data_IF_399340049413
#
_entry.id   IF_399340049413
#
_cell.length_a   1.000
_cell.length_b   1.000
_cell.length_c   1.000
_cell.angle_alpha   90.00
_cell.angle_beta   90.00
_cell.angle_gamma   90.00
#
_symmetry.space_group_name_H-M   'P 1'
#
loop_
_entity.id
_entity.type
_entity.pdbx_description
1 polymer ?
#
# COMPACT_ATOMS: atom_id res chain seq x y z
N UNK A 1 -9.85 -35.46 -20.78
CA UNK A 1 -9.91 -35.34 -19.95
C UNK A 1 -8.84 -35.00 -18.65
N UNK A 2 -8.06 -33.77 -18.62
CA UNK A 2 -7.10 -33.36 -18.09
C UNK A 2 -7.29 -32.88 -16.21
N UNK A 3 -7.03 -34.19 -15.13
CA UNK A 3 -6.98 -33.60 -14.10
C UNK A 3 -6.98 -32.42 -13.58
N UNK A 4 -7.92 -31.67 -13.32
CA UNK A 4 -8.34 -30.14 -12.53
C UNK A 4 -7.82 -30.53 -11.02
N UNK A 5 -6.46 -30.75 -11.07
CA UNK A 5 -5.55 -30.71 -9.79
C UNK A 5 -4.88 -29.46 -9.27
N UNK A 6 -5.47 -29.21 -8.01
CA UNK A 6 -4.53 -28.04 -7.58
C UNK A 6 -3.30 -27.27 -7.69
N UNK A 7 -3.50 -26.03 -8.48
CA UNK A 7 -2.42 -25.40 -8.47
C UNK A 7 -2.77 -24.07 -7.47
N UNK A 8 -2.14 -24.85 -6.10
CA UNK A 8 -1.82 -24.40 -5.26
C UNK A 8 0.19 -23.98 -5.54
N UNK A 9 0.18 -22.93 -6.22
CA UNK A 9 1.66 -22.58 -6.63
C UNK A 9 2.14 -22.06 -5.73
N UNK A 10 2.14 -22.11 -4.57
CA UNK A 10 2.89 -21.32 -3.48
C UNK A 10 4.53 -22.21 -3.75
N UNK A 11 5.84 -21.19 -3.69
CA UNK A 11 6.94 -22.16 -3.41
C UNK A 11 7.17 -23.46 -3.24
N UNK A 12 7.42 -24.00 -3.91
CA UNK A 12 7.61 -25.73 -3.81
C UNK A 12 9.07 -25.29 -3.38
N UNK A 13 9.26 -26.33 -1.75
CA UNK A 13 10.54 -26.92 -1.73
C UNK A 13 10.76 -27.04 -2.79
N UNK A 14 12.68 -27.51 -2.43
CA UNK A 14 13.44 -28.34 -3.57
C UNK A 14 13.07 -29.77 -3.33
N UNK A 15 12.22 -30.31 -2.54
CA UNK A 15 11.40 -31.69 -2.55
C UNK A 15 10.14 -31.49 -3.79
N UNK A 16 9.16 -30.39 -4.19
CA UNK A 16 7.88 -29.59 -4.79
C UNK A 16 7.14 -30.30 -3.61
N UNK A 17 7.15 -29.87 -2.39
CA UNK A 17 5.86 -30.00 -1.59
C UNK A 17 5.98 -28.30 -1.07
N UNK A 18 4.72 -27.85 -0.56
CA UNK A 18 4.05 -26.54 -0.60
C UNK A 18 4.60 -25.99 0.96
N UNK A 19 5.74 -25.53 0.93
CA UNK A 19 6.28 -25.02 2.15
C UNK A 19 5.01 -24.01 2.96
N UNK A 20 4.77 -24.98 4.15
CA UNK A 20 3.42 -24.37 4.66
C UNK A 20 3.37 -23.20 5.52
N UNK A 21 4.91 -22.51 5.49
CA UNK A 21 5.51 -21.09 5.56
C UNK A 21 4.58 -20.00 4.79
N UNK A 22 4.65 -19.99 3.76
CA UNK A 22 3.64 -19.15 2.64
C UNK A 22 2.58 -20.07 1.73
N UNK A 23 1.80 -20.61 2.69
CA UNK A 23 0.43 -21.54 2.58
C UNK A 23 -0.16 -20.41 2.06
N UNK A 24 -0.56 -19.64 2.89
CA UNK A 24 -1.42 -18.57 2.83
C UNK A 24 -1.42 -17.63 1.38
N UNK A 25 -0.26 -17.33 0.85
CA UNK A 25 0.61 -16.64 -0.37
C UNK A 25 0.24 -17.15 -1.70
N UNK A 26 -0.66 -16.59 -2.21
CA UNK A 26 -0.69 -16.99 -3.80
C UNK A 26 -0.36 -16.26 -4.49
N UNK A 27 0.31 -16.99 -5.67
CA UNK A 27 0.75 -16.14 -6.31
C UNK A 27 2.49 -16.75 -7.36
N UNK A 28 2.78 -16.38 -8.60
CA UNK A 28 4.02 -16.83 -9.10
C UNK A 28 4.60 -15.85 -10.22
N UNK A 29 4.11 -14.56 -9.99
CA UNK A 29 4.76 -13.31 -10.90
C UNK A 29 6.49 -13.17 -10.21
N UNK A 30 7.00 -12.64 -11.23
CA UNK A 30 8.07 -12.23 -10.79
C UNK A 30 8.54 -11.18 -9.49
N UNK A 31 7.09 -10.48 -9.99
CA UNK A 31 7.50 -9.28 -9.02
C UNK A 31 6.86 -9.85 -7.20
N UNK A 32 5.90 -10.63 -7.00
CA UNK A 32 6.03 -11.45 -5.77
C UNK A 32 7.36 -12.21 -5.62
N UNK A 33 8.02 -13.10 -6.56
CA UNK A 33 8.93 -13.85 -6.28
C UNK A 33 10.33 -13.10 -5.47
N UNK A 34 10.46 -11.85 -5.93
CA UNK A 34 11.65 -10.85 -6.16
C UNK A 34 11.07 -10.60 -4.17
N UNK A 35 9.87 -10.39 -3.70
CA UNK A 35 9.39 -10.42 -2.41
C UNK A 35 10.04 -11.06 -1.44
N UNK A 36 9.33 -12.48 -1.79
CA UNK A 36 9.73 -13.41 -1.16
C UNK A 36 10.73 -13.88 -1.18
N UNK A 37 11.92 -13.83 -1.84
CA UNK A 37 13.50 -13.56 -1.97
C UNK A 37 13.78 -12.79 -0.73
N UNK A 38 13.36 -11.51 -0.72
CA UNK A 38 13.35 -11.10 0.31
C UNK A 38 13.15 -11.21 1.81
N UNK A 39 11.95 -11.82 1.76
CA UNK A 39 11.47 -12.67 2.99
C UNK A 39 12.67 -13.54 3.73
N UNK A 40 12.80 -14.60 3.16
CA UNK A 40 13.61 -15.54 2.83
C UNK A 40 14.94 -15.11 3.82
N UNK A 41 15.71 -14.14 3.13
CA UNK A 41 17.07 -13.41 3.50
C UNK A 41 16.77 -12.80 4.96
N UNK A 42 15.43 -11.95 5.32
CA UNK A 42 15.62 -11.14 6.58
C UNK A 42 14.96 -12.59 7.10
N UNK A 43 14.42 -13.40 7.13
CA UNK A 43 13.49 -14.56 8.29
C UNK A 43 14.45 -14.52 9.25
N UNK A 44 15.38 -15.28 8.71
CA UNK A 44 16.75 -15.73 10.08
C UNK A 44 17.17 -14.49 11.18
N UNK A 45 17.17 -13.59 10.67
CA UNK A 45 17.61 -12.70 11.53
C UNK A 45 16.27 -12.05 12.58
N UNK A 46 17.22 -10.67 13.35
CA UNK A 46 16.18 -10.37 14.18
C UNK A 46 16.14 -8.90 13.75
N UNK A 47 16.63 -8.75 12.68
CA UNK A 47 16.57 -7.21 12.48
C UNK A 47 15.09 -6.85 12.23
N UNK A 48 15.31 -5.43 12.31
CA UNK A 48 13.61 -4.70 11.95
C UNK A 48 13.51 -4.74 10.84
N UNK A 49 12.21 -4.50 10.05
CA UNK A 49 11.45 -5.15 8.87
C UNK A 49 10.92 -4.22 8.28
N UNK A 50 10.65 -3.11 7.57
CA UNK A 50 9.72 -2.21 6.93
C UNK A 50 8.34 -2.68 5.90
N UNK A 51 7.32 -3.24 5.82
CA UNK A 51 6.67 -3.25 4.62
C UNK A 51 6.05 -2.68 4.31
N UNK A 52 6.49 -2.09 2.94
CA UNK A 52 5.60 -1.25 2.69
C UNK A 52 4.34 -1.89 0.97
N UNK A 53 3.88 -0.40 0.81
CA UNK A 53 2.40 -1.06 -0.29
C UNK A 53 1.04 -0.57 0.08
N UNK A 54 0.90 -0.84 -0.87
CA UNK A 54 -0.69 -0.39 -0.79
C UNK A 54 -1.46 -0.69 0.11
N UNK A 55 -2.87 -0.37 0.40
CA UNK A 55 -3.89 -1.07 1.08
C UNK A 55 -4.55 -2.06 0.43
N UNK A 56 -4.41 -3.44 1.14
CA UNK A 56 -5.08 -4.98 0.21
C UNK A 56 -3.99 -5.09 -0.22
N UNK A 57 -2.50 -5.03 -0.51
CA UNK A 57 -2.04 -5.90 -1.19
C UNK A 57 -1.36 -7.40 -0.75
N UNK A 58 -1.88 -7.12 1.01
CA UNK A 58 -1.55 -8.48 1.60
C UNK A 58 -0.07 -8.37 2.48
N UNK A 59 0.42 -7.38 2.88
CA UNK A 59 1.26 -6.94 4.06
C UNK A 59 1.26 -8.06 5.35
N UNK A 60 -0.09 -7.57 6.15
CA UNK A 60 -0.19 -8.85 7.24
C UNK A 60 0.44 -10.18 6.57
N UNK A 61 0.25 -11.00 5.60
CA UNK A 61 0.53 -12.30 5.19
C UNK A 61 1.98 -11.98 5.10
N UNK A 62 2.95 -11.27 4.57
CA UNK A 62 4.33 -10.97 4.21
C UNK A 62 4.97 -10.77 5.99
N UNK A 63 4.01 -10.17 6.70
CA UNK A 63 4.55 -10.22 8.13
C UNK A 63 4.59 -11.88 8.38
N UNK A 64 3.76 -12.21 8.19
CA UNK A 64 3.31 -13.73 8.97
C UNK A 64 4.40 -14.89 8.34
N UNK A 65 4.24 -14.55 7.32
CA UNK A 65 5.51 -15.41 6.44
C UNK A 65 7.22 -15.20 7.08
N UNK A 66 7.77 -13.73 7.53
CA UNK A 66 8.42 -13.82 7.95
C UNK A 66 8.09 -14.02 9.62
N UNK A 67 8.09 -14.24 9.90
CA UNK A 67 7.68 -14.96 11.49
C UNK A 67 7.74 -16.32 11.19
N UNK A 68 6.72 -16.78 10.85
CA UNK A 68 6.90 -18.41 10.26
C UNK A 68 7.95 -19.01 9.96
N UNK A 69 8.71 -18.07 9.14
CA UNK A 69 10.56 -18.12 8.24
C UNK A 69 11.32 -18.24 9.42
N UNK A 70 11.34 -17.66 10.48
CA UNK A 70 12.20 -17.07 11.62
C UNK A 70 12.66 -18.18 12.79
N UNK A 71 13.35 -17.54 13.40
CA UNK A 71 13.96 -18.19 14.79
C UNK A 71 13.01 -18.21 15.60
N UNK A 72 12.44 -17.36 15.56
CA UNK A 72 10.87 -17.25 16.34
C UNK A 72 9.55 -17.72 16.07
N UNK A 73 9.36 -18.58 15.62
CA UNK A 73 8.83 -19.00 14.54
C UNK A 73 7.63 -19.77 15.58
N UNK A 74 7.99 -20.39 16.71
CA UNK A 74 7.51 -21.09 17.72
C UNK A 74 6.74 -20.05 18.54
N UNK A 75 7.42 -18.77 18.82
CA UNK A 75 7.02 -17.65 19.93
C UNK A 75 5.90 -17.06 19.64
N UNK A 76 5.39 -16.04 20.58
CA UNK A 76 3.74 -15.52 20.17
C UNK A 76 4.44 -14.85 18.73
N UNK A 77 3.45 -14.25 17.62
CA UNK A 77 3.21 -13.27 16.74
C UNK A 77 1.78 -12.41 17.23
N UNK A 78 2.20 -11.10 17.75
CA UNK A 78 1.28 -10.19 18.31
C UNK A 78 1.03 -9.44 17.14
N UNK A 79 -0.39 -8.92 16.89
CA UNK A 79 -0.69 -7.79 15.86
C UNK A 79 -1.46 -6.66 16.78
N UNK A 80 -1.00 -5.61 15.95
CA UNK A 80 -1.56 -4.11 16.45
C UNK A 80 -1.44 -3.01 15.01
N UNK A 81 -3.11 -2.77 14.98
CA UNK A 81 -3.27 -1.95 13.96
C UNK A 81 -3.18 -0.59 14.25
N UNK A 82 -2.10 0.44 14.33
CA UNK A 82 -2.34 1.97 14.70
C UNK A 82 -3.35 2.73 14.31
N UNK A 83 -4.09 2.34 12.88
CA UNK A 83 -5.27 2.99 12.61
C UNK A 83 -6.25 2.69 12.76
N UNK A 84 -6.45 1.66 13.58
CA UNK A 84 -7.29 0.99 13.99
C UNK A 84 -8.16 1.22 15.76
N UNK A 85 -7.31 1.79 16.56
CA UNK A 85 -7.44 2.34 17.77
C UNK A 85 -7.38 3.96 17.72
N UNK A 86 -8.13 5.08 19.10
CA UNK A 86 -7.80 5.67 19.21
C UNK A 86 -6.86 5.95 19.47
N UNK A 87 -6.32 7.46 18.98
CA UNK A 87 -4.34 7.58 20.04
C UNK A 87 -4.47 7.91 21.45
N UNK A 88 -5.52 7.98 22.17
CA UNK A 88 -5.69 7.67 23.78
C UNK A 88 -5.62 6.86 24.30
N UNK A 89 -5.84 5.15 23.37
CA UNK A 89 -5.96 4.01 23.80
C UNK A 89 -4.80 3.05 23.47
N UNK A 90 -4.26 3.64 22.04
CA UNK A 90 -3.15 3.09 21.48
C UNK A 90 -2.13 2.79 22.63
N UNK A 91 -1.42 4.26 23.20
CA UNK A 91 -0.70 4.17 24.51
C UNK A 91 -0.70 2.53 25.37
N UNK A 92 -1.57 2.90 25.76
CA UNK A 92 -2.21 1.47 26.55
C UNK A 92 -1.91 0.45 26.15
N UNK A 93 -2.63 0.39 24.77
CA UNK A 93 -2.52 -1.08 24.19
C UNK A 93 -1.22 -1.24 23.96
N UNK A 94 -0.23 -1.05 23.55
CA UNK A 94 1.22 -0.95 23.07
C UNK A 94 2.17 -1.43 24.38
N UNK A 95 1.86 -0.45 25.59
CA UNK A 95 2.79 -0.59 26.48
C UNK A 95 1.88 -1.34 28.15
N UNK A 96 0.92 -1.05 27.70
CA UNK A 96 0.00 -1.56 28.95
C UNK A 96 -0.16 -0.54 30.39
N UNK A 97 -1.23 -0.52 30.98
CA UNK A 97 -1.23 0.52 32.30
C UNK A 97 -0.94 -0.24 33.66
N UNK A 98 -1.05 0.73 34.11
CA UNK A 98 -0.81 0.14 35.99
C UNK A 98 -2.64 0.31 36.61
N UNK A 99 -3.20 -0.04 37.82
CA UNK A 99 -4.04 0.53 37.87
C UNK A 99 -4.14 1.75 38.07
N UNK A 100 -5.79 2.38 37.48
CA UNK A 100 -5.72 3.81 37.96
C UNK A 100 -4.74 4.54 37.49
N UNK A 101 -3.89 4.61 36.10
CA UNK A 101 -3.23 5.31 35.30
C UNK A 101 -3.86 6.69 34.79
N UNK A 102 -4.84 6.17 34.43
CA UNK A 102 -6.25 6.79 33.73
C UNK A 102 -7.70 6.61 34.14
N UNK A 103 -8.44 7.53 33.90
CA UNK A 103 -10.17 7.24 34.33
C UNK A 103 -10.60 6.20 33.87
N UNK A 104 -10.81 5.00 34.56
CA UNK A 104 -11.35 3.81 34.28
C UNK A 104 -10.33 2.74 33.62
N UNK A 105 -9.35 3.09 34.40
CA UNK A 105 -8.11 1.75 34.50
C UNK A 105 -8.21 0.97 35.61
N UNK A 106 -9.27 0.34 35.84
CA UNK A 106 -9.82 -0.66 36.91
C UNK A 106 -8.50 -1.04 37.66
N UNK A 107 -7.85 -1.93 36.59
CA UNK A 107 -7.22 -3.41 36.14
C UNK A 107 -5.95 -3.11 36.00
N UNK A 108 -4.99 -3.51 36.40
CA UNK A 108 -3.79 -3.42 35.49
C UNK A 108 -3.65 -4.33 34.32
N UNK A 109 -3.16 -3.74 32.90
CA UNK A 109 -3.15 -4.83 31.74
C UNK A 109 -1.98 -4.72 31.27
N UNK A 110 -1.42 -5.79 30.96
CA UNK A 110 0.45 -5.66 30.00
C UNK A 110 -0.41 -5.45 28.40
N UNK A 111 0.44 -4.80 28.40
CA UNK A 111 0.54 -4.36 26.84
C UNK A 111 1.10 -5.81 26.07
N UNK A 112 1.18 -4.79 24.42
CA UNK A 112 1.56 -5.40 23.02
C UNK A 112 3.03 -5.92 23.32
N UNK A 113 3.32 -4.90 23.69
CA UNK A 113 5.59 -5.44 23.39
C UNK A 113 5.43 -6.95 24.76
N UNK A 114 4.65 -6.50 26.04
CA UNK A 114 4.96 -7.61 27.04
C UNK A 114 4.44 -8.92 26.44
N UNK A 115 3.33 -9.15 25.68
CA UNK A 115 2.73 -10.25 25.37
C UNK A 115 3.42 -10.52 23.63
N UNK A 116 4.16 -9.87 23.14
CA UNK A 116 5.62 -10.22 22.11
C UNK A 116 6.36 -10.50 22.67
N UNK A 117 6.57 -10.65 23.73
CA UNK A 117 7.84 -11.01 24.29
C UNK A 117 8.47 -11.97 23.80
N UNK A 118 9.67 -12.21 24.02
CA UNK A 118 10.87 -13.03 22.34
C UNK A 118 9.76 -13.66 21.61
N UNK A 119 8.74 -13.08 21.07
CA UNK A 119 8.22 -13.34 20.02
C UNK A 119 8.29 -11.84 18.85
N UNK A 120 7.34 -11.84 18.33
CA UNK A 120 7.40 -11.19 17.28
C UNK A 120 6.03 -10.05 16.98
N UNK A 121 6.14 -8.73 17.21
CA UNK A 121 5.51 -7.87 17.16
C UNK A 121 4.59 -6.77 15.88
N UNK A 122 3.92 -7.22 14.84
CA UNK A 122 3.73 -6.25 14.01
C UNK A 122 3.05 -5.38 14.18
N UNK A 123 3.20 -4.48 13.77
CA UNK A 123 2.38 -3.05 13.67
C UNK A 123 1.91 -2.43 12.64
N UNK A 124 0.57 -2.47 12.25
CA UNK A 124 0.13 -2.57 10.80
C UNK A 124 0.03 -1.05 11.38
N UNK A 125 0.14 -0.07 9.59
CA UNK A 125 -0.28 1.32 9.52
C UNK A 125 0.66 1.90 10.61
N UNK A 126 1.72 1.75 10.26
CA UNK A 126 2.30 2.63 11.75
C UNK A 126 2.80 4.11 11.13
N UNK A 127 2.63 4.35 10.03
CA UNK A 127 2.45 5.81 9.81
C UNK A 127 1.35 6.18 10.13
N UNK A 128 -0.08 6.18 10.77
CA UNK A 128 -0.98 6.60 11.61
C UNK A 128 -1.01 6.64 13.49
N UNK A 129 0.22 6.37 13.47
CA UNK A 129 0.72 6.38 15.14
C UNK A 129 1.03 8.01 15.36
N UNK A 130 0.28 8.42 16.37
CA UNK A 130 0.86 10.02 17.09
C UNK A 130 2.24 10.07 17.35
N UNK A 131 2.40 11.23 17.23
CA UNK A 131 4.03 12.22 17.31
C UNK A 131 4.72 11.33 18.55
N UNK A 132 3.65 11.53 19.88
CA UNK A 132 3.83 11.77 21.01
C UNK A 132 4.79 9.76 21.25
N UNK A 133 3.93 8.61 20.66
CA UNK A 133 4.24 7.81 20.91
C UNK A 133 5.41 7.18 19.89
N UNK A 134 5.76 7.81 18.89
CA UNK A 134 6.78 7.77 18.32
C UNK A 134 8.23 7.51 19.20
N UNK A 135 7.85 8.77 19.95
CA UNK A 135 9.23 8.91 21.00
C UNK A 135 9.27 7.80 21.69
N UNK A 136 8.21 7.06 22.35
CA UNK A 136 8.20 5.83 23.08
C UNK A 136 8.63 4.36 22.43
N UNK A 137 7.76 4.96 21.44
CA UNK A 137 8.26 3.49 20.18
C UNK A 137 10.02 3.31 20.59
N UNK A 138 10.64 4.51 19.79
CA UNK A 138 11.96 4.66 19.01
C UNK A 138 12.87 3.99 20.57
N UNK A 139 12.40 4.36 21.74
CA UNK A 139 13.08 4.01 22.84
C UNK A 139 13.14 2.70 23.20
N UNK A 140 11.97 1.94 22.88
CA UNK A 140 11.47 0.54 22.33
C UNK A 140 12.84 -0.70 22.04
N UNK A 141 12.61 0.34 21.10
CA UNK A 141 13.90 -0.39 19.70
C UNK A 141 14.82 -0.28 19.81
N UNK A 142 15.34 0.63 20.40
CA UNK A 142 16.62 1.22 20.67
C UNK A 142 17.20 0.38 22.03
N UNK A 143 16.74 0.66 23.27
CA UNK A 143 17.15 0.19 24.72
C UNK A 143 16.60 -0.99 24.80
N UNK A 144 14.97 -1.90 24.31
CA UNK A 144 14.18 -2.64 24.43
C UNK A 144 13.75 -2.41 25.93
N UNK A 145 13.43 -1.57 26.50
CA UNK A 145 13.01 -1.00 27.34
C UNK A 145 11.35 0.19 27.63
N UNK A 146 11.00 -0.33 28.47
CA UNK A 146 9.68 0.87 28.56
C UNK A 146 8.68 0.59 29.57
N UNK A 147 8.39 1.82 29.86
CA UNK A 147 7.46 2.31 31.30
C UNK A 147 5.86 1.84 30.83
N UNK A 148 4.99 1.39 31.69
CA UNK A 148 4.08 1.29 31.37
C UNK A 148 2.81 2.33 32.00
N UNK A 149 1.82 2.68 31.56
CA UNK A 149 1.09 4.14 31.99
C UNK A 149 0.69 3.90 33.40
N UNK A 150 1.30 4.99 34.14
CA UNK A 150 1.33 5.35 35.54
C UNK A 150 2.28 4.37 36.19
N UNK A 151 3.43 3.93 35.66
CA UNK A 151 4.95 3.27 36.08
C UNK A 151 5.68 3.90 35.96
N UNK A 152 6.38 3.87 37.02
CA UNK A 152 7.86 4.44 36.78
C UNK A 152 8.86 3.22 36.69
N UNK A 153 8.44 2.10 36.47
CA UNK A 153 9.03 0.52 36.83
C UNK A 153 9.50 0.08 35.24
N UNK A 154 10.35 -0.15 34.70
CA UNK A 154 11.06 0.25 33.78
C UNK A 154 10.97 -1.21 33.59
N UNK A 155 10.28 -1.78 32.41
CA UNK A 155 9.66 -3.08 31.70
C UNK A 155 10.71 -3.54 30.74
N UNK A 156 12.12 -4.47 30.87
CA UNK A 156 12.69 -4.75 29.64
C UNK A 156 11.90 -6.43 29.03
N UNK A 157 12.13 -6.15 27.54
CA UNK A 157 11.41 -6.91 26.51
C UNK A 157 12.68 -7.47 25.80
N UNK A 158 12.67 -8.74 25.19
CA UNK A 158 13.01 -9.01 23.74
C UNK A 158 11.93 -9.32 22.92
N UNK A 159 11.66 -8.23 21.62
CA UNK A 159 10.68 -8.20 20.66
C UNK A 159 11.56 -7.89 19.55
N UNK A 160 11.42 -8.61 18.53
CA UNK A 160 11.43 -8.41 17.12
C UNK A 160 9.88 -7.84 16.86
N UNK A 161 10.34 -6.24 15.68
CA UNK A 161 9.10 -5.97 15.18
C UNK A 161 9.50 -5.98 13.69
N UNK A 162 7.97 -6.10 12.85
CA UNK A 162 7.85 -5.99 11.64
C UNK A 162 6.78 -5.06 11.70
N UNK A 163 7.17 -3.52 10.83
CA UNK A 163 6.45 -2.59 10.52
C UNK A 163 5.23 -2.81 9.11
N UNK A 164 4.94 -2.14 9.15
CA UNK A 164 3.85 -1.75 7.98
C UNK A 164 2.62 -0.79 7.66
N UNK A 165 3.12 -0.34 6.37
CA UNK A 165 2.21 0.93 5.84
C UNK A 165 2.12 0.91 4.67
N UNK A 166 0.94 1.89 4.13
CA UNK A 166 0.81 1.84 3.04
C UNK A 166 1.08 3.83 3.13
N UNK A 167 1.25 4.53 3.67
CA UNK A 167 1.95 6.02 3.68
C UNK A 167 3.08 5.93 3.10
N UNK A 168 3.94 7.31 2.23
CA UNK A 168 5.37 7.44 2.43
C UNK A 168 5.32 8.41 3.57
N UNK A 169 6.71 7.40 4.23
CA UNK A 169 6.78 7.70 5.45
C UNK A 169 7.90 8.83 5.14
N UNK A 170 8.88 8.87 3.92
CA UNK A 170 9.44 9.84 3.74
C UNK A 170 9.20 11.30 3.59
N UNK A 171 8.35 11.71 2.87
CA UNK A 171 7.07 12.35 2.83
C UNK A 171 6.56 12.69 4.32
N UNK A 172 6.00 12.04 4.82
CA UNK A 172 5.58 12.65 6.03
C UNK A 172 6.98 12.90 7.01
N UNK A 173 7.95 12.25 7.19
CA UNK A 173 9.17 13.27 7.67
C UNK A 173 9.56 14.65 7.50
N UNK A 174 9.13 14.85 6.05
CA UNK A 174 9.66 16.08 5.64
C UNK A 174 8.04 17.35 6.29
N UNK A 175 7.15 16.63 6.20
CA UNK A 175 6.17 17.06 6.46
C UNK A 175 5.93 17.20 8.02
N UNK A 176 7.29 16.95 8.95
CA UNK A 176 7.21 16.71 10.31
C UNK A 176 6.00 15.68 11.13
N UNK A 177 5.19 15.12 10.22
CA UNK A 177 3.92 14.12 11.08
C UNK A 177 4.78 12.75 11.47
N UNK A 178 6.03 12.49 11.26
CA UNK A 178 6.34 11.44 11.53
C UNK A 178 8.21 11.67 11.74
N UNK A 179 9.07 11.03 12.49
CA UNK A 179 9.93 11.25 12.93
C UNK A 179 11.56 10.25 12.08
N UNK A 180 12.40 11.43 12.09
CA UNK A 180 13.33 10.73 10.91
C UNK A 180 14.33 9.48 11.89
N UNK A 181 14.26 9.87 13.15
CA UNK A 181 15.15 8.75 13.71
C UNK A 181 14.27 7.46 14.32
N UNK A 182 13.08 7.81 14.17
CA UNK A 182 12.27 6.30 14.27
C UNK A 182 12.35 5.56 12.47
N UNK A 183 12.00 6.41 11.66
CA UNK A 183 11.97 6.11 10.52
C UNK A 183 13.17 5.13 10.20
N UNK A 184 14.58 5.86 10.30
CA UNK A 184 15.62 5.27 10.01
C UNK A 184 16.07 3.44 10.96
N UNK A 185 15.32 3.66 11.91
CA UNK A 185 15.52 2.97 12.70
C UNK A 185 14.54 1.35 12.53
N UNK A 186 13.07 1.86 12.09
CA UNK A 186 12.31 0.82 11.36
C UNK A 186 12.46 -0.02 9.84
N UNK A 187 13.48 1.52 9.42
CA UNK A 187 13.91 1.32 7.87
C UNK A 187 15.25 0.22 7.62
N UNK A 188 15.63 -0.68 8.65
CA UNK A 188 16.46 -1.46 7.96
C UNK A 188 16.45 -2.48 7.06
N UNK A 189 15.29 -3.42 7.29
CA UNK A 189 15.18 -4.14 5.86
C UNK A 189 13.82 -3.55 5.64
N UNK A 190 13.71 -2.81 4.41
CA UNK A 190 12.40 -2.56 3.58
C UNK A 190 12.26 -3.69 2.84
N UNK A 191 10.56 -3.69 2.80
CA UNK A 191 10.00 -4.32 1.90
C UNK A 191 8.76 -4.41 1.15
N UNK A 192 8.98 -4.37 -0.37
CA UNK A 192 8.35 -3.66 -1.14
C UNK A 192 7.67 -4.23 -1.33
N UNK A 193 6.05 -4.08 -1.27
CA UNK A 193 5.03 -5.13 -2.01
C UNK A 193 4.08 -4.03 -3.15
N UNK A 194 4.53 -4.88 -4.43
CA UNK A 194 3.80 -4.80 -5.71
C UNK A 194 2.65 -4.47 -5.74
N UNK A 195 1.72 -3.58 -6.29
CA UNK A 195 0.33 -3.55 -6.37
C UNK A 195 0.03 -4.56 -7.33
N UNK A 196 -1.55 -5.27 -7.25
CA UNK A 196 -1.93 -6.44 -8.01
C UNK A 196 -2.21 -5.75 -9.39
N UNK A 197 -2.04 -4.65 -9.85
CA UNK A 197 -1.64 -4.28 -11.55
C UNK A 197 -0.62 -4.59 -11.85
N UNK A 198 0.38 -4.48 -11.22
CA UNK A 198 1.91 -5.52 -11.30
C UNK A 198 2.10 -6.23 -11.53
N UNK A 199 1.50 -7.02 -11.08
CA UNK A 199 1.46 -8.36 -10.86
C UNK A 199 -0.08 -9.06 -11.52
N UNK A 200 -0.44 -8.55 -12.67
CA UNK A 200 -1.59 -9.11 -12.98
C UNK A 200 -1.97 -10.92 -13.32
N UNK A 201 -0.49 -11.35 -13.93
CA UNK A 201 0.05 -13.07 -14.04
C UNK A 201 -0.46 -13.55 -12.21
N UNK A 202 -0.83 -12.77 -11.18
CA UNK A 202 -1.38 -14.11 -10.15
C UNK A 202 -2.78 -13.43 -10.44
N UNK A 203 -3.50 -12.78 -11.16
CA UNK A 203 -4.94 -12.55 -10.55
C UNK A 203 -5.88 -13.66 -10.95
N UNK A 204 -5.35 -14.83 -12.22
CA UNK A 204 -6.35 -15.94 -12.55
C UNK A 204 -5.82 -17.00 -11.17
N UNK A 205 -4.76 -17.20 -10.67
CA UNK A 205 -4.45 -17.78 -9.30
C UNK A 205 -5.54 -17.43 -8.54
N UNK A 206 -5.35 -16.32 -7.65
CA UNK A 206 -6.21 -15.61 -6.86
C UNK A 206 -7.85 -15.79 -6.85
N UNK A 207 -8.15 -15.46 -8.30
CA UNK A 207 -9.76 -15.50 -8.29
C UNK A 207 -10.14 -17.15 -8.34
N UNK A 208 -9.23 -18.12 -9.11
CA UNK A 208 -9.58 -19.33 -8.75
C UNK A 208 -9.36 -19.73 -7.04
N UNK A 209 -8.84 -19.26 -6.34
CA UNK A 209 -8.53 -19.51 -4.69
C UNK A 209 -10.08 -18.94 -4.31
N UNK A 210 -9.63 -17.49 -4.57
CA UNK A 210 -10.78 -17.17 -3.49
C UNK A 210 -12.50 -18.04 -4.34
N UNK A 211 -12.62 -18.35 -5.38
CA UNK A 211 -14.10 -18.91 -6.04
C UNK A 211 -14.17 -20.51 -4.94
N UNK A 212 -13.08 -21.20 -5.04
CA UNK A 212 -12.93 -22.42 -4.39
C UNK A 212 -13.11 -22.18 -2.96
N UNK A 213 -12.66 -20.89 -2.18
CA UNK A 213 -12.75 -21.01 -0.86
C UNK A 213 -14.42 -20.64 -0.47
N UNK A 214 -14.83 -19.62 -1.56
CA UNK A 214 -16.40 -19.09 -1.10
C UNK A 214 -17.37 -20.10 -1.28
N UNK A 215 -17.47 -20.60 -2.40
CA UNK A 215 -17.70 -22.12 -3.08
C UNK A 215 -18.22 -23.21 -1.66
N UNK A 216 -17.38 -23.37 -1.21
CA UNK A 216 -16.83 -24.25 0.14
C UNK A 216 -17.85 -23.55 0.99
N UNK A 217 -17.37 -22.40 1.49
CA UNK A 217 -18.36 -21.49 3.17
C UNK A 217 -19.86 -21.97 2.66
N UNK A 218 -20.51 -21.65 1.11
CA UNK A 218 -21.57 -21.29 0.80
C UNK A 218 -22.04 -22.74 0.05
N UNK A 219 -21.68 -23.80 0.17
CA UNK A 219 -22.05 -25.23 0.18
C UNK A 219 -22.16 -24.93 -1.89
N UNK A 220 -21.81 -24.28 -2.43
CA UNK A 220 -21.96 -24.50 -4.01
C UNK A 220 -21.02 -24.90 -4.66
N UNK A 221 -21.33 -25.63 -6.05
CA UNK A 221 -20.08 -25.91 -6.70
C UNK A 221 -19.95 -25.36 -7.81
N UNK A 222 -18.82 -24.23 -7.77
CA UNK A 222 -18.48 -23.00 -8.74
C UNK A 222 -17.23 -24.09 -9.77
N UNK A 223 -16.92 -24.60 -11.04
CA UNK A 223 -16.25 -25.38 -10.87
C UNK A 223 -15.82 -24.32 -12.91
N UNK A 224 -16.59 -23.58 -13.70
CA UNK A 224 -16.16 -22.72 -15.25
C UNK A 224 -16.41 -21.11 -14.29
N UNK A 225 -15.25 -20.92 -14.96
CA UNK A 225 -15.14 -19.40 -15.18
C UNK A 225 -14.97 -19.15 -16.69
N UNK A 226 -15.47 -18.29 -17.09
CA UNK A 226 -15.51 -18.07 -18.59
C UNK A 226 -14.14 -17.14 -18.94
N UNK A 227 -13.82 -17.72 -20.08
CA UNK A 227 -12.47 -16.80 -20.46
C UNK A 227 -12.64 -15.36 -20.55
N UNK A 228 -13.73 -14.65 -20.89
CA UNK A 228 -13.66 -13.35 -21.08
C UNK A 228 -14.09 -12.77 -19.66
N UNK A 229 -14.70 -13.37 -18.17
CA UNK A 229 -15.05 -13.49 -17.31
C UNK A 229 -12.89 -12.68 -17.01
N UNK A 230 -12.52 -14.01 -17.21
CA UNK A 230 -11.31 -14.07 -16.29
C UNK A 230 -10.15 -12.73 -17.06
N UNK A 231 -10.80 -12.69 -18.27
CA UNK A 231 -9.62 -11.26 -19.07
C UNK A 231 -10.07 -10.15 -18.49
N UNK A 232 -11.67 -10.13 -18.65
CA UNK A 232 -11.73 -8.56 -17.71
C UNK A 232 -10.98 -8.19 -16.41
N UNK A 233 -10.70 -9.35 -16.00
CA UNK A 233 -10.62 -9.55 -14.37
C UNK A 233 -8.98 -9.02 -14.22
N UNK A 234 -8.29 -9.77 -15.08
CA UNK A 234 -6.74 -9.56 -15.13
C UNK A 234 -6.77 -8.32 -16.00
N UNK A 235 -7.37 -7.44 -16.88
CA UNK A 235 -7.23 -6.52 -17.27
C UNK A 235 -7.70 -4.76 -16.23
N UNK A 236 -8.22 -5.54 -15.33
CA UNK A 236 -8.19 -4.37 -14.64
C UNK A 236 -7.52 -3.42 -13.81
N UNK A 237 -7.06 -2.55 -12.76
CA UNK A 237 -6.22 -1.96 -12.00
C UNK A 237 -6.49 -2.70 -10.48
N UNK A 238 -7.00 -2.98 -10.21
CA UNK A 238 -7.71 -2.75 -8.67
C UNK A 238 -7.23 -2.11 -7.75
N UNK A 239 -7.50 -1.11 -7.74
CA UNK A 239 -6.59 0.16 -6.57
C UNK A 239 -6.94 -0.38 -5.34
N UNK A 240 -8.13 -1.23 -4.84
CA UNK A 240 -7.76 -1.94 -3.88
C UNK A 240 -7.10 -3.32 -3.56
N UNK A 241 -6.77 -3.73 -4.25
CA UNK A 241 -5.61 -4.59 -4.41
C UNK A 241 -6.10 -5.91 -4.04
N UNK A 242 -5.75 -6.96 -3.69
CA UNK A 242 -6.49 -8.34 -3.13
C UNK A 242 -7.67 -8.56 -2.39
N UNK A 243 -7.96 -7.12 -1.54
CA UNK A 243 -9.00 -7.13 -0.58
C UNK A 243 -10.02 -6.45 -1.71
N UNK A 244 -9.87 -5.71 -2.59
CA UNK A 244 -11.04 -5.51 -3.61
C UNK A 244 -11.29 -6.49 -4.49
N UNK A 245 -10.41 -7.50 -5.03
CA UNK A 245 -10.91 -8.90 -6.11
C UNK A 245 -11.16 -9.69 -4.69
N UNK A 246 -10.63 -9.87 -3.37
CA UNK A 246 -11.64 -10.40 -2.77
C UNK A 246 -13.29 -10.34 -2.82
N UNK A 247 -13.40 -9.27 -2.58
CA UNK A 247 -14.73 -8.76 -2.14
C UNK A 247 -15.50 -9.14 -3.49
N UNK A 248 -14.78 -8.77 -4.32
CA UNK A 248 -15.39 -8.78 -5.53
C UNK A 248 -15.80 -10.53 -6.27
N UNK A 249 -14.83 -11.11 -5.97
CA UNK A 249 -15.12 -12.52 -6.25
C UNK A 249 -16.44 -13.02 -5.41
N UNK A 250 -15.83 -12.78 -4.11
CA UNK A 250 -17.01 -13.07 -3.05
C UNK A 250 -18.75 -13.02 -3.52
N UNK A 251 -18.90 -11.31 -3.80
CA UNK A 251 -20.32 -10.86 -4.44
C UNK A 251 -20.38 -11.81 -5.74
N UNK A 252 -19.36 -12.26 -6.16
CA UNK A 252 -19.98 -13.27 -7.45
C UNK A 252 -19.83 -14.50 -7.20
N UNK A 253 -19.69 -15.21 -6.49
CA UNK A 253 -19.58 -16.16 -5.76
C UNK A 253 -21.40 -16.38 -5.35
N UNK A 254 -21.80 -15.18 -4.79
CA UNK A 254 -23.41 -15.25 -4.02
C UNK A 254 -24.10 -15.03 -4.89
N UNK A 255 -24.14 -14.15 -6.39
CA UNK A 255 -24.84 -14.42 -7.41
C UNK A 255 -25.22 -15.46 -8.66
N UNK A 256 -24.03 -16.06 -8.40
CA UNK A 256 -24.01 -17.07 -8.94
C UNK A 256 -24.94 -18.40 -9.14
N UNK A 257 -25.35 -19.13 -10.41
CA UNK A 257 -26.36 -19.87 -10.25
C UNK A 257 -25.59 -21.08 -10.61
N UNK A 258 -26.09 -22.26 -10.80
CA UNK A 258 -25.13 -23.69 -10.92
C UNK A 258 -24.03 -23.47 -11.08
N UNK A 259 -22.61 -24.09 -12.47
CA UNK A 259 -21.70 -24.86 -12.04
C UNK A 259 -20.56 -23.19 -12.63
N UNK A 260 -21.48 -22.57 -13.06
CA UNK A 260 -20.93 -21.20 -13.65
C UNK A 260 -20.54 -19.99 -12.96
N UNK A 261 -19.20 -19.37 -12.42
CA UNK A 261 -19.21 -18.35 -12.49
C UNK A 261 -19.58 -17.25 -12.76
N UNK A 262 -20.61 -16.47 -12.73
CA UNK A 262 -21.58 -15.14 -13.27
C UNK A 262 -21.10 -14.32 -12.68
N UNK A 263 -20.08 -13.18 -12.08
CA UNK A 263 -19.88 -12.01 -11.50
C UNK A 263 -20.60 -10.88 -12.01
N UNK A 264 -20.87 -9.64 -11.81
CA UNK A 264 -21.34 -8.70 -12.42
C UNK A 264 -20.30 -7.47 -12.62
N UNK A 265 -19.80 -8.08 -13.54
CA UNK A 265 -18.90 -7.23 -14.59
C UNK A 265 -19.02 -5.82 -14.95
N UNK A 266 -20.48 -5.76 -14.70
CA UNK A 266 -20.96 -4.01 -15.09
C UNK A 266 -20.08 -3.30 -13.84
N UNK A 267 -19.63 -3.37 -12.78
CA UNK A 267 -19.16 -2.85 -11.51
C UNK A 267 -17.46 -2.30 -11.64
N UNK A 268 -17.24 -3.40 -12.20
CA UNK A 268 -15.73 -3.32 -13.06
C UNK A 268 -15.25 -1.64 -13.64
N UNK A 269 -16.38 -1.70 -14.83
CA UNK A 269 -16.56 -1.05 -15.23
C UNK A 269 -17.51 0.63 -14.91
N UNK A 270 -18.34 0.64 -14.29
CA UNK A 270 -18.85 1.99 -13.15
C UNK A 270 -17.60 2.47 -12.21
N UNK A 271 -16.86 1.82 -11.72
CA UNK A 271 -16.05 2.05 -10.85
C UNK A 271 -14.84 2.61 -11.51
N UNK A 272 -14.87 1.98 -12.49
CA UNK A 272 -13.80 2.85 -13.40
C UNK A 272 -14.03 4.32 -13.98
N UNK A 273 -14.98 4.11 -14.31
CA UNK A 273 -15.70 5.63 -15.01
C UNK A 273 -15.90 6.31 -13.79
N UNK A 274 -16.35 6.29 -12.48
CA UNK A 274 -16.74 6.79 -11.27
C UNK A 274 -15.13 7.25 -10.81
N UNK A 275 -13.97 6.79 -11.01
CA UNK A 275 -12.59 7.10 -10.76
C UNK A 275 -12.22 7.93 -11.75
N UNK A 276 -11.91 7.52 -13.09
CA UNK A 276 -11.78 8.51 -13.63
C UNK A 276 -12.69 10.11 -14.05
N UNK A 277 -13.40 9.95 -13.45
CA UNK A 277 -14.90 11.32 -13.24
C UNK A 277 -14.42 12.01 -11.68
N UNK A 278 -14.20 11.02 -10.57
CA UNK A 278 -13.89 11.79 -9.26
C UNK A 278 -11.72 12.22 -9.45
N UNK A 279 -11.43 11.63 -10.47
CA UNK A 279 -9.97 11.98 -10.37
C UNK A 279 -9.87 13.23 -11.35
N UNK A 280 -10.93 13.54 -11.71
CA UNK A 280 -11.07 15.42 -11.96
C UNK A 280 -12.18 16.13 -11.05
N UNK A 281 -11.16 16.27 -10.59
CA UNK A 281 -11.52 17.92 -9.88
C UNK A 281 -11.71 18.82 -10.85
N UNK A 282 -13.06 19.18 -10.60
CA UNK A 282 -13.32 20.86 -11.64
C UNK A 282 -11.56 21.45 -12.18
N UNK A 283 -10.32 21.60 -11.29
CA UNK A 283 -9.41 21.89 -11.03
C UNK A 283 -8.62 20.97 -12.02
N UNK A 284 -8.36 19.75 -12.15
CA UNK A 284 -7.59 18.65 -12.68
C UNK A 284 -8.22 18.66 -14.16
N UNK A 285 -9.61 19.06 -14.05
CA UNK A 285 -10.41 19.02 -15.72
C UNK A 285 -9.89 20.33 -16.39
N UNK A 286 -10.07 21.43 -15.33
CA UNK A 286 -9.70 22.77 -16.17
C UNK A 286 -8.13 22.85 -16.90
N UNK A 287 -7.06 22.45 -15.46
CA UNK A 287 -5.79 21.74 -15.81
C UNK A 287 -5.52 21.22 -17.09
N UNK A 288 -6.33 19.82 -17.56
CA UNK A 288 -5.92 18.97 -18.36
C UNK A 288 -6.63 19.85 -19.58
N UNK A 289 -7.23 20.75 -19.21
CA UNK A 289 -8.26 21.48 -20.71
C UNK A 289 -7.53 22.35 -21.43
N UNK A 290 -7.50 23.15 -20.54
CA UNK A 290 -5.85 24.56 -20.36
C UNK A 290 -4.43 23.65 -21.12
N UNK A 291 -4.11 23.06 -20.38
CA UNK A 291 -2.49 22.06 -21.09
C UNK A 291 -2.76 21.92 -22.55
N UNK A 292 -4.15 21.13 -23.48
CA UNK A 292 -3.77 20.46 -24.25
C UNK A 292 -4.58 21.90 -25.09
N UNK A 293 -5.27 22.60 -24.68
CA UNK A 293 -5.17 23.81 -26.17
C UNK A 293 -3.87 24.58 -26.20
N UNK A 294 -3.03 24.60 -24.92
CA UNK A 294 -1.83 25.07 -25.11
C UNK A 294 -1.03 24.32 -25.91
N UNK A 295 -0.92 23.45 -25.94
CA UNK A 295 -0.47 22.21 -26.83
C UNK A 295 -0.71 22.58 -28.40
N UNK A 296 -2.05 22.59 -28.38
CA UNK A 296 -2.33 22.87 -29.68
C UNK A 296 -2.11 24.44 -30.52
N UNK A 297 -2.12 25.40 -29.70
CA UNK A 297 -1.28 26.81 -30.38
C UNK A 297 0.06 26.77 -29.56
N UNK A 298 0.89 25.95 -30.03
CA UNK A 298 2.29 25.69 -29.55
C UNK A 298 2.59 26.55 -28.14
N UNK A 299 1.88 26.65 -27.58
CA UNK A 299 2.05 28.06 -26.17
C UNK A 299 2.18 29.09 -26.48
N UNK A 300 1.35 29.44 -27.52
CA UNK A 300 1.04 30.72 -27.56
C UNK A 300 -0.35 31.24 -27.09
N UNK A 301 -0.18 31.77 -25.61
CA UNK A 301 -1.51 32.54 -24.79
C UNK A 301 -2.27 33.40 -25.39
N UNK A 302 -1.58 34.60 -26.11
CA UNK A 302 -2.54 35.32 -26.26
C UNK A 302 -2.92 35.43 -27.50
N UNK A 303 -3.58 36.81 -27.96
CA UNK A 303 -4.07 37.06 -29.80
C UNK A 303 -4.86 36.33 -30.31
N UNK A 304 -5.56 36.62 -31.33
CA UNK A 304 -6.51 35.81 -32.12
C UNK A 304 -6.64 34.52 -31.98
N UNK A 305 -5.17 33.77 -32.41
CA UNK A 305 -4.99 32.42 -32.25
C UNK A 305 -4.46 31.77 -31.03
N UNK A 306 -4.45 32.42 -29.81
CA UNK A 306 -4.09 31.97 -28.92
C UNK A 306 -4.63 31.31 -28.08
N UNK A 307 -4.36 30.61 -26.85
CA UNK A 307 -5.27 29.86 -26.32
C UNK A 307 -6.22 30.54 -25.29
N UNK A 308 -6.00 31.59 -25.32
CA UNK A 308 -7.29 32.52 -24.25
C UNK A 308 -8.26 32.93 -24.89
N UNK A 309 -7.95 33.14 -26.63
CA UNK A 309 -9.05 33.22 -27.51
C UNK A 309 -9.82 31.88 -27.58
N UNK A 310 -9.20 30.52 -27.66
CA UNK A 310 -10.10 29.12 -28.18
C UNK A 310 -10.40 28.89 -26.45
N UNK A 311 -9.84 29.10 -25.24
CA UNK A 311 -11.06 29.10 -24.64
C UNK A 311 -11.74 29.74 -23.88
N UNK A 312 -11.76 31.00 -25.07
CA UNK A 312 -13.35 32.26 -23.82
C UNK A 312 -13.10 32.81 -23.58
N UNK A 313 -11.64 33.00 -22.88
CA UNK A 313 -11.10 33.69 -21.40
C UNK A 313 -10.37 34.70 -21.37
N UNK A 314 -10.44 36.23 -21.22
CA UNK A 314 -8.88 36.74 -20.97
C UNK A 314 -7.91 36.46 -20.21
N UNK A 315 -7.00 37.15 -21.56
CA UNK A 315 -5.60 36.33 -21.23
C UNK A 315 -4.89 36.65 -19.78
N UNK A 316 -5.36 37.54 -19.21
CA UNK A 316 -5.09 37.71 -17.39
C UNK A 316 -5.34 36.46 -16.58
N UNK A 317 -6.77 35.67 -17.04
CA UNK A 317 -7.89 34.89 -16.47
C UNK A 317 -6.45 34.05 -16.70
N UNK A 318 -6.34 33.73 -17.61
CA UNK A 318 -5.61 32.44 -17.66
C UNK A 318 -4.24 32.14 -17.39
N UNK A 319 -3.62 33.22 -17.38
CA UNK A 319 -2.59 33.55 -16.57
C UNK A 319 -2.61 32.90 -15.08
N UNK A 320 -3.33 33.66 -14.56
CA UNK A 320 -3.84 33.37 -13.64
C UNK A 320 -3.98 31.83 -13.16
N UNK A 321 -5.12 31.42 -13.36
CA UNK A 321 -5.27 30.01 -13.56
C UNK A 321 -3.94 29.03 -14.09
N UNK A 322 -3.16 29.15 -14.74
CA UNK A 322 -2.28 28.66 -15.27
C UNK A 322 -1.22 28.47 -13.56
N UNK A 323 -1.22 29.68 -13.22
CA UNK A 323 0.18 29.74 -12.13
C UNK A 323 -0.70 29.43 -11.14
N UNK A 324 -1.74 29.29 -10.34
CA UNK A 324 -3.00 28.35 -9.58
C UNK A 324 -3.00 27.00 -9.84
N UNK A 325 -3.12 26.20 -11.22
CA UNK A 325 -2.47 24.87 -11.31
C UNK A 325 -1.54 24.42 -12.04
N UNK A 326 -0.31 25.04 -11.79
CA UNK A 326 0.84 24.90 -11.54
C UNK A 326 1.22 24.49 -12.93
N UNK A 327 1.03 25.23 -14.49
CA UNK A 327 1.28 25.43 -15.41
C UNK A 327 2.34 25.96 -15.97
N UNK A 328 3.40 25.48 -16.21
CA UNK A 328 4.62 25.92 -16.70
C UNK A 328 4.45 25.78 -17.83
N UNK A 329 5.43 26.51 -18.67
CA UNK A 329 5.88 26.48 -20.25
C UNK A 329 7.23 26.37 -20.32
N UNK A 330 7.34 25.18 -21.14
CA UNK A 330 8.47 24.18 -21.42
C UNK A 330 9.92 25.44 -21.81
N UNK A 331 10.61 25.51 -21.12
CA UNK A 331 11.75 26.51 -21.42
C UNK A 331 12.11 25.86 -22.67
N UNK A 332 12.30 26.06 -23.75
CA UNK A 332 12.71 25.69 -24.90
C UNK A 332 13.89 26.70 -24.86
N UNK A 333 15.01 25.76 -23.90
CA UNK A 333 17.06 26.13 -24.38
C UNK A 333 17.17 26.20 -25.64
N UNK A 334 17.17 27.09 -26.24
CA UNK A 334 18.19 26.87 -27.57
C UNK A 334 19.56 26.80 -27.35
N UNK A 335 20.05 26.26 -28.02
CA UNK A 335 21.57 25.84 -27.88
C UNK A 335 21.84 27.31 -28.49
N UNK A 336 22.82 28.41 -27.72
CA UNK A 336 23.33 29.48 -28.24
C UNK A 336 24.35 29.27 -29.11
N UNK A 337 24.14 29.36 -30.15
CA UNK A 337 25.06 29.02 -31.74
C UNK A 337 25.93 30.03 -31.52
N UNK A 338 27.34 29.73 -31.01
CA UNK A 338 28.45 30.59 -30.94
C UNK A 338 28.68 31.61 -32.07
N UNK A 339 29.01 32.77 -32.22
CA UNK A 339 29.92 33.64 -32.80
C UNK A 339 29.14 34.10 -34.43
N UNK A 340 29.04 35.68 -34.63
CA UNK A 340 29.95 36.42 -34.81
C UNK A 340 29.71 37.89 -34.52
N UNK A 341 30.48 38.42 -34.42
CA UNK A 341 30.67 40.09 -34.07
C UNK A 341 30.48 40.62 -35.66
N UNK A 342 29.65 41.69 -36.22
CA UNK A 342 30.06 42.76 -36.70
C UNK A 342 28.98 43.91 -36.53
N UNK A 343 29.94 44.96 -36.76
CA UNK A 343 29.70 46.26 -36.25
C UNK A 343 28.45 46.87 -37.48
N UNK A 344 27.27 47.32 -36.92
CA UNK A 344 27.35 48.81 -37.40
C UNK A 344 26.14 49.50 -37.17
N UNK A 345 26.31 50.90 -36.68
CA UNK A 345 25.91 51.99 -36.45
C UNK A 345 24.50 52.26 -37.25
N UNK A 346 24.05 53.11 -36.67
CA UNK A 346 23.17 54.38 -37.26
C UNK A 346 21.45 53.67 -37.49
N UNK A 347 20.82 54.67 -37.00
CA UNK A 347 20.02 56.07 -36.46
C UNK A 347 18.61 55.63 -35.61
#
# INVERSE_FOLDING_TARGET
MENVNTISTVLLNEQGCIDKRYEEIIGYSPALKSVLVGVKQVAPTDSTVLVLGETGTGKELIARAIHNSSTRCERPFVTLNCAAIPGGLLESELFGHERGAFTGAVAQRKGRFELANRGTLFLDEIGDMPLELQVKLLRVLQEKEFERLGSTHTCRVDVRVIAATHRDLLQMVEEETFRADLYYRLSVFPIELPPLRERSDDIPALVRHFITKYAKRMNKSLEIIEPETLEAMVSYEWPGNIRELQNFVERGVIVSRGSVFEPDLSQLWRERVRRRNSARSLDDATRSHILQTLIEVNWVIGGRNGAASRLGIPRTTLIAKMRRLGIESPVVRFPMGEGHADDTKIR
#
